data_IF_986343097505
#
_entry.id   IF_986343097505
#
_cell.length_a   1.000
_cell.length_b   1.000
_cell.length_c   1.000
_cell.angle_alpha   90.00
_cell.angle_beta   90.00
_cell.angle_gamma   90.00
#
_symmetry.space_group_name_H-M   'P 1'
#
loop_
_entity.id
_entity.type
_entity.pdbx_description
1 polymer ?
#
# COMPACT_ATOMS: atom_id res chain seq x y z
N UNK A 1 41.21 4.70 -34.23
CA UNK A 1 41.33 3.28 -33.37
C UNK A 1 40.32 3.85 -32.00
N UNK A 2 39.56 3.82 -32.59
CA UNK A 2 38.02 3.28 -31.05
C UNK A 2 38.97 2.96 -29.62
N UNK A 3 38.14 3.32 -28.51
CA UNK A 3 36.38 3.03 -28.17
C UNK A 3 36.40 3.41 -27.63
N UNK A 4 35.01 4.25 -27.50
CA UNK A 4 34.35 4.64 -26.08
C UNK A 4 34.23 4.35 -24.72
N UNK A 5 34.21 5.01 -23.82
CA UNK A 5 33.98 4.81 -22.52
C UNK A 5 32.93 6.11 -22.03
N UNK A 6 32.31 6.60 -22.38
CA UNK A 6 31.24 7.29 -22.26
C UNK A 6 30.41 7.21 -21.27
N UNK A 7 30.63 6.85 -19.75
CA UNK A 7 29.48 6.45 -18.90
C UNK A 7 28.28 7.85 -19.03
N UNK A 8 27.20 7.49 -19.36
CA UNK A 8 26.31 7.93 -19.31
C UNK A 8 25.72 8.17 -17.91
N UNK A 9 25.62 9.13 -17.23
CA UNK A 9 24.80 9.44 -16.17
C UNK A 9 23.76 9.66 -16.86
N UNK A 10 22.80 9.12 -15.93
CA UNK A 10 21.56 8.70 -16.20
C UNK A 10 21.26 10.19 -15.42
N UNK A 11 21.27 11.17 -16.44
CA UNK A 11 20.36 12.37 -15.89
C UNK A 11 18.84 11.77 -15.48
N UNK A 12 18.95 11.80 -14.18
CA UNK A 12 17.60 11.90 -13.75
C UNK A 12 16.82 13.26 -13.52
N UNK A 13 15.46 13.46 -13.81
CA UNK A 13 14.52 14.38 -13.64
C UNK A 13 15.31 14.58 -12.11
N UNK A 14 15.22 15.93 -12.01
CA UNK A 14 15.68 16.40 -10.99
C UNK A 14 14.66 16.32 -9.89
N UNK A 15 14.91 16.47 -8.19
CA UNK A 15 13.74 16.59 -7.46
C UNK A 15 12.76 17.11 -7.49
N UNK A 16 12.81 18.21 -8.35
CA UNK A 16 12.01 19.79 -8.84
C UNK A 16 10.86 18.86 -9.92
N UNK A 17 11.14 17.92 -10.60
CA UNK A 17 10.20 17.94 -11.73
C UNK A 17 8.76 16.72 -11.18
N UNK A 18 9.49 16.11 -10.10
CA UNK A 18 7.94 15.51 -9.84
C UNK A 18 6.74 16.01 -8.52
N UNK A 19 7.79 17.42 -8.33
CA UNK A 19 6.77 18.71 -7.64
C UNK A 19 6.31 19.60 -8.36
N UNK A 20 6.49 19.60 -9.62
CA UNK A 20 5.76 20.87 -11.06
C UNK A 20 5.26 20.24 -12.15
N UNK A 21 4.67 19.18 -12.47
CA UNK A 21 3.94 18.94 -13.58
C UNK A 21 3.20 17.94 -13.39
N UNK A 22 2.81 17.64 -11.50
CA UNK A 22 2.45 16.13 -11.01
C UNK A 22 1.24 16.06 -10.22
N UNK A 23 0.58 17.27 -10.75
CA UNK A 23 -1.35 17.07 -10.50
C UNK A 23 -1.74 15.39 -11.82
N UNK A 24 -1.54 14.00 -10.80
CA UNK A 24 -2.38 13.01 -11.06
C UNK A 24 -3.50 13.11 -12.46
N UNK A 25 -3.61 13.09 -13.10
CA UNK A 25 -4.51 13.02 -14.39
C UNK A 25 -6.40 12.28 -13.52
N UNK A 26 -7.17 13.37 -13.61
CA UNK A 26 -8.71 12.40 -12.94
C UNK A 26 -8.89 11.34 -13.08
N UNK A 27 -8.45 10.93 -14.97
CA UNK A 27 -8.54 9.87 -14.91
C UNK A 27 -7.73 8.57 -14.09
N UNK A 28 -6.29 8.98 -13.86
CA UNK A 28 -5.24 8.22 -13.26
C UNK A 28 -6.34 7.75 -11.66
N UNK A 29 -6.40 8.96 -10.87
CA UNK A 29 -6.49 9.01 -9.93
C UNK A 29 -8.06 8.06 -9.83
N UNK A 30 -9.59 8.54 -10.82
CA UNK A 30 -10.86 7.38 -10.59
C UNK A 30 -10.03 6.01 -11.07
N UNK A 31 -8.71 5.87 -11.97
CA UNK A 31 -8.61 4.64 -11.93
C UNK A 31 -8.09 3.72 -10.74
N UNK A 32 -7.47 4.49 -10.11
CA UNK A 32 -6.15 3.87 -8.75
C UNK A 32 -7.16 4.07 -7.55
N UNK A 33 -8.22 4.54 -7.59
CA UNK A 33 -9.58 4.28 -6.61
C UNK A 33 -10.23 3.21 -6.99
N UNK A 34 -10.74 2.91 -8.42
CA UNK A 34 -11.60 1.94 -8.50
C UNK A 34 -11.09 0.70 -8.90
N UNK A 35 -9.31 0.59 -9.11
CA UNK A 35 -8.97 -0.71 -8.86
C UNK A 35 -8.10 -1.01 -8.30
N UNK A 36 -8.10 -0.66 -7.10
CA UNK A 36 -7.33 -0.43 -5.41
C UNK A 36 -8.86 -1.04 -4.69
N UNK A 37 -9.75 -0.33 -4.88
CA UNK A 37 -11.25 -0.95 -4.70
C UNK A 37 -11.87 -2.36 -4.85
N UNK A 38 -12.23 -2.11 -5.85
CA UNK A 38 -12.07 -4.04 -6.89
C UNK A 38 -11.09 -5.15 -5.87
N UNK A 39 -9.95 -4.54 -6.19
CA UNK A 39 -9.00 -5.94 -6.00
C UNK A 39 -8.75 -5.76 -4.42
N UNK A 40 -8.66 -5.13 -3.63
CA UNK A 40 -8.72 -5.31 -2.26
C UNK A 40 -9.82 -5.80 -1.63
N UNK A 41 -10.91 -5.62 -2.07
CA UNK A 41 -12.82 -6.57 -2.15
C UNK A 41 -12.27 -7.93 -2.43
N UNK A 42 -12.27 -8.22 -3.31
CA UNK A 42 -11.87 -9.05 -3.76
C UNK A 42 -10.60 -10.47 -3.22
N UNK A 43 -10.11 -9.31 -2.74
CA UNK A 43 -8.52 -10.25 -2.12
C UNK A 43 -9.17 -10.26 -0.43
N UNK A 44 -9.92 -9.51 0.02
CA UNK A 44 -10.24 -9.53 1.50
C UNK A 44 -10.95 -10.76 1.20
N UNK A 45 -12.29 -10.64 0.46
CA UNK A 45 -13.28 -12.39 -0.03
C UNK A 45 -12.43 -13.36 0.21
N UNK A 46 -11.08 -13.91 -0.21
CA UNK A 46 -10.40 -14.69 -0.40
C UNK A 46 -9.37 -14.63 0.85
N UNK A 47 -9.11 -13.90 1.69
CA UNK A 47 -7.95 -13.99 2.27
C UNK A 47 -8.45 -14.19 4.28
N UNK A 48 -9.65 -13.49 4.26
CA UNK A 48 -10.43 -13.51 5.20
C UNK A 48 -11.07 -15.57 5.39
N UNK A 49 -11.01 -15.78 4.35
CA UNK A 49 -11.62 -17.50 4.46
C UNK A 49 -10.61 -18.36 5.47
N UNK A 50 -9.13 -17.66 5.64
CA UNK A 50 -8.50 -18.62 6.56
C UNK A 50 -8.93 -17.52 7.58
N UNK A 51 -8.73 -18.72 9.02
CA UNK A 51 -9.21 -18.08 10.26
C UNK A 51 -7.70 -17.67 10.72
N UNK A 52 -8.13 -16.14 11.20
CA UNK A 52 -7.85 -15.51 11.85
C UNK A 52 -6.29 -16.26 13.13
N UNK A 53 -5.29 -15.87 13.12
CA UNK A 53 -4.18 -16.48 13.82
C UNK A 53 -4.24 -16.49 15.69
N UNK A 54 -4.93 -15.21 15.39
CA UNK A 54 -4.98 -14.60 16.96
C UNK A 54 -6.39 -13.98 17.13
N UNK A 55 -6.86 -13.27 18.37
CA UNK A 55 -8.09 -12.06 17.85
C UNK A 55 -7.23 -11.09 17.18
N UNK A 56 -7.85 -10.15 15.83
CA UNK A 56 -7.92 -9.69 15.10
C UNK A 56 -6.27 -9.22 14.69
N UNK A 57 -5.94 -10.72 14.42
CA UNK A 57 -4.61 -10.79 13.18
C UNK A 57 -5.55 -11.98 12.12
N UNK A 58 -5.19 -11.18 11.26
CA UNK A 58 -5.38 -11.58 9.67
C UNK A 58 -4.46 -12.02 8.42
N UNK A 59 -5.45 -12.17 7.94
CA UNK A 59 -4.80 -12.32 6.48
C UNK A 59 -5.09 -11.10 5.56
N UNK A 60 -4.97 -10.19 4.77
CA UNK A 60 -4.75 -9.28 3.97
C UNK A 60 -3.66 -8.87 2.80
N UNK A 61 -4.16 -8.99 1.53
CA UNK A 61 -3.39 -8.61 0.28
C UNK A 61 -2.35 -7.49 0.40
N UNK A 62 -2.38 -7.23 1.07
CA UNK A 62 -1.99 -5.20 1.09
C UNK A 62 -0.76 -5.24 -0.04
N UNK A 63 0.41 -5.97 -0.32
CA UNK A 63 1.11 -6.01 -1.01
C UNK A 63 0.24 -5.50 -3.08
N UNK A 64 -0.70 -5.90 -3.08
CA UNK A 64 -1.85 -5.70 -4.25
C UNK A 64 -1.65 -4.22 -4.64
N UNK A 65 -1.95 -3.49 -3.60
CA UNK A 65 -2.05 -1.95 -3.40
C UNK A 65 -0.71 -1.17 -2.91
N UNK A 66 -0.05 -1.97 -2.92
CA UNK A 66 1.95 -1.76 -2.95
C UNK A 66 2.14 -1.50 -3.96
N UNK A 67 1.84 -2.49 -5.01
CA UNK A 67 2.19 -2.64 -5.85
C UNK A 67 1.77 -1.44 -6.98
N UNK A 68 0.52 -1.21 -6.90
CA UNK A 68 0.19 0.11 -7.70
C UNK A 68 0.91 1.63 -6.69
N UNK A 69 0.65 1.55 -5.70
CA UNK A 69 1.71 2.73 -5.62
C UNK A 69 3.15 2.68 -5.44
N UNK A 70 3.77 1.83 -5.73
CA UNK A 70 5.22 1.74 -6.26
C UNK A 70 5.69 2.54 -7.35
N UNK A 71 4.50 2.47 -8.18
CA UNK A 71 4.49 3.01 -9.58
C UNK A 71 3.58 4.36 -10.14
N UNK A 72 3.21 4.78 -9.34
CA UNK A 72 2.71 6.52 -8.85
C UNK A 72 3.29 7.56 -8.10
N UNK A 73 3.30 8.63 -8.96
CA UNK A 73 3.74 10.04 -8.13
C UNK A 73 2.75 9.62 -6.50
N UNK A 74 3.75 9.57 -5.40
CA UNK A 74 3.03 10.44 -4.04
C UNK A 74 2.36 11.32 -3.85
N UNK A 75 1.12 11.61 -3.63
CA UNK A 75 0.41 12.79 -3.05
C UNK A 75 -1.62 11.98 -3.42
N UNK A 76 -2.04 13.05 -4.76
CA UNK A 76 -3.33 12.23 -4.99
C UNK A 76 -3.10 11.05 -5.42
N UNK A 77 -2.26 10.73 -6.56
CA UNK A 77 -2.24 8.64 -6.11
C UNK A 77 -2.04 8.42 -5.28
N UNK A 78 -1.52 8.68 -4.12
CA UNK A 78 -1.36 7.43 -3.30
C UNK A 78 -2.59 8.04 -2.21
N UNK A 79 -3.25 9.38 -2.15
CA UNK A 79 -4.93 9.14 -1.12
C UNK A 79 -5.55 8.42 -2.42
N UNK A 80 -6.01 8.46 -3.33
CA UNK A 80 -6.96 7.87 -4.42
C UNK A 80 -6.75 6.39 -4.10
N UNK A 81 -5.43 6.08 -4.24
CA UNK A 81 -5.15 4.36 -4.01
C UNK A 81 -5.42 3.53 -2.33
N UNK A 82 -5.08 4.44 -1.43
CA UNK A 82 -5.66 4.32 -0.03
C UNK A 82 -7.10 4.73 0.31
N UNK A 83 -8.23 5.73 -0.10
CA UNK A 83 -9.51 5.52 0.05
C UNK A 83 -10.08 4.04 -0.96
N UNK A 84 -9.63 3.63 -1.92
CA UNK A 84 -9.52 2.90 -3.15
C UNK A 84 -10.16 1.70 -2.26
N UNK A 85 -8.53 1.35 -1.84
CA UNK A 85 -8.57 0.11 -0.34
C UNK A 85 -9.39 0.07 0.39
N UNK A 86 -9.03 1.25 1.25
CA UNK A 86 -10.52 1.30 2.17
C UNK A 86 -12.06 1.32 1.97
N UNK A 87 -12.18 1.50 0.96
CA UNK A 87 -13.75 1.18 0.89
C UNK A 87 -13.65 -0.43 -0.11
N UNK A 88 -12.74 -1.03 -0.71
CA UNK A 88 -12.59 -2.22 -0.93
C UNK A 88 -13.01 -3.41 0.56
N UNK A 89 -12.22 -2.61 1.55
CA UNK A 89 -12.20 -3.48 2.52
C UNK A 89 -13.84 -3.48 3.35
N UNK A 90 -13.95 -1.94 3.39
CA UNK A 90 -15.66 -1.59 4.34
C UNK A 90 -16.97 -1.97 3.61
N UNK A 91 -16.90 -2.12 1.93
CA UNK A 91 -17.59 -2.79 1.06
C UNK A 91 -17.69 -4.18 2.03
N UNK A 92 -16.68 -5.03 1.98
CA UNK A 92 -16.39 -6.42 2.93
C UNK A 92 -16.99 -6.51 3.88
N UNK A 93 -15.79 -5.58 4.77
CA UNK A 93 -16.95 -5.56 6.16
C UNK A 93 -18.51 -5.68 6.50
N UNK A 94 -19.20 -4.33 5.57
CA UNK A 94 -20.63 -4.27 5.35
C UNK A 94 -21.59 -5.87 5.26
N UNK A 95 -20.69 -6.95 4.25
CA UNK A 95 -21.31 -8.30 3.79
C UNK A 95 -20.83 -9.27 5.16
N UNK A 96 -20.17 -9.24 6.13
CA UNK A 96 -19.47 -9.74 6.98
C UNK A 96 -20.29 -9.65 8.15
N UNK A 97 -21.04 -8.41 8.17
CA UNK A 97 -21.17 -7.68 9.51
C UNK A 97 -20.65 -6.77 10.21
N UNK A 98 -20.59 -5.42 9.83
CA UNK A 98 -20.32 -4.06 9.87
C UNK A 98 -19.90 -4.28 11.64
N UNK A 99 -18.94 -3.71 11.48
CA UNK A 99 -18.42 -3.74 13.22
C UNK A 99 -18.25 -1.75 13.66
N UNK A 100 -18.02 -1.77 14.97
CA UNK A 100 -18.08 -0.44 15.30
C UNK A 100 -16.79 0.46 14.96
N UNK A 101 -15.45 -0.41 14.94
CA UNK A 101 -14.07 -0.01 14.81
C UNK A 101 -13.60 0.40 13.34
N UNK A 102 -14.78 -0.23 12.36
CA UNK A 102 -14.65 -0.12 11.19
C UNK A 102 -14.78 1.42 10.43
N UNK A 103 -15.18 2.40 10.69
CA UNK A 103 -14.69 3.97 10.41
C UNK A 103 -12.80 3.96 11.18
N UNK A 104 -12.21 3.34 11.84
CA UNK A 104 -11.22 3.32 12.06
C UNK A 104 -10.14 2.95 11.56
N UNK A 105 -10.48 1.58 11.11
CA UNK A 105 -9.61 0.99 10.23
C UNK A 105 -10.04 1.29 9.14
N UNK A 106 -11.04 2.32 8.52
CA UNK A 106 -10.99 2.89 7.10
C UNK A 106 -9.90 4.05 7.39
N UNK A 107 -10.09 5.00 8.29
CA UNK A 107 -8.86 5.77 8.39
C UNK A 107 -7.64 5.14 8.98
N UNK A 108 -7.27 4.17 8.99
CA UNK A 108 -5.94 3.13 9.45
C UNK A 108 -5.63 2.75 7.52
N UNK A 109 -6.45 2.35 6.76
CA UNK A 109 -6.27 1.82 5.50
C UNK A 109 -5.49 3.13 4.79
N UNK A 110 -6.17 4.18 4.57
CA UNK A 110 -5.86 5.67 3.95
C UNK A 110 -4.44 6.17 4.49
N UNK A 111 -4.43 6.27 5.76
CA UNK A 111 -3.09 6.83 6.34
C UNK A 111 -2.09 5.86 6.10
N UNK A 112 -2.41 4.15 6.08
CA UNK A 112 -1.30 3.08 6.13
C UNK A 112 -0.67 2.92 4.41
N UNK A 113 -1.50 3.64 3.24
CA UNK A 113 -1.58 3.82 2.03
C UNK A 113 -0.57 5.06 1.47
N UNK A 114 -1.16 5.91 2.34
CA UNK A 114 -0.30 7.25 2.40
C UNK A 114 1.53 7.02 3.06
N UNK A 115 1.26 6.22 4.10
CA UNK A 115 2.36 6.51 4.91
C UNK A 115 3.43 5.78 3.44
N UNK A 116 3.17 4.49 3.12
CA UNK A 116 3.72 3.77 2.44
C UNK A 116 4.21 4.89 1.36
N UNK A 117 3.64 5.03 0.15
CA UNK A 117 3.90 5.64 -0.83
C UNK A 117 4.37 7.28 -0.46
N UNK A 118 4.76 7.92 1.13
CA UNK A 118 5.78 8.62 1.54
C UNK A 118 6.92 8.58 1.45
N UNK A 119 7.11 7.01 2.28
CA UNK A 119 8.45 6.76 2.87
C UNK A 119 9.56 6.15 1.48
N UNK A 120 8.79 5.77 0.12
CA UNK A 120 9.14 5.83 -0.85
C UNK A 120 9.68 6.72 -2.08
N UNK A 121 8.70 7.83 -1.78
CA UNK A 121 9.22 9.27 -2.26
C UNK A 121 10.07 9.39 -1.73
N UNK A 122 9.88 9.89 -0.39
CA UNK A 122 11.50 10.36 0.61
C UNK A 122 12.51 9.60 0.10
N UNK A 123 12.43 7.83 -0.08
CA UNK A 123 13.51 7.57 -0.48
C UNK A 123 14.27 7.46 -2.03
N UNK A 124 13.47 8.28 -2.53
CA UNK A 124 13.80 8.83 -4.36
C UNK A 124 13.85 7.81 -4.97
N UNK A 125 13.90 6.33 -4.51
CA UNK A 125 14.07 5.15 -5.84
C UNK A 125 12.96 4.34 -5.40
N UNK A 126 11.68 3.86 -5.88
CA UNK A 126 10.73 2.87 -5.53
C UNK A 126 11.54 1.51 -5.78
N UNK A 127 12.38 1.23 -6.26
CA UNK A 127 13.17 -0.02 -6.97
C UNK A 127 13.50 -0.52 -5.78
N UNK A 128 14.04 0.45 -4.81
CA UNK A 128 15.31 -0.31 -3.97
C UNK A 128 14.47 -1.02 -3.07
N UNK A 129 14.87 -1.79 -2.53
CA UNK A 129 13.82 -3.38 -1.72
C UNK A 129 14.00 -3.31 -0.56
N UNK A 130 15.02 -2.46 -0.08
CA UNK A 130 15.33 -1.71 1.54
C UNK A 130 14.23 -1.08 1.79
N UNK A 131 13.77 0.12 0.50
CA UNK A 131 12.80 0.70 0.86
C UNK A 131 11.34 0.61 0.48
N UNK A 132 11.40 -0.63 -0.34
CA UNK A 132 9.88 -1.45 -0.49
C UNK A 132 9.47 -2.01 0.96
N UNK A 133 10.51 -2.80 1.86
CA UNK A 133 10.73 -3.69 2.49
C UNK A 133 10.01 -2.49 3.87
N UNK A 134 10.95 -1.36 4.02
CA UNK A 134 10.53 -0.38 4.90
C UNK A 134 9.12 0.28 4.60
N UNK A 135 8.93 0.75 3.28
CA UNK A 135 7.27 1.17 2.94
C UNK A 135 6.49 0.40 3.73
N UNK A 136 6.73 -0.79 3.31
CA UNK A 136 5.12 -1.45 3.48
C UNK A 136 5.21 -1.96 4.89
N UNK A 137 6.26 -2.12 5.56
CA UNK A 137 6.19 -2.48 7.70
C UNK A 137 5.42 -0.94 8.10
N UNK A 138 6.45 0.28 7.47
CA UNK A 138 5.79 1.61 8.17
C UNK A 138 4.14 1.59 7.59
N UNK A 139 3.42 1.44 6.39
CA UNK A 139 2.21 1.57 6.34
C UNK A 139 1.57 0.98 6.53
N UNK A 140 1.74 -0.34 6.72
CA UNK A 140 0.90 -1.78 7.67
C UNK A 140 0.97 -1.35 9.24
N UNK A 141 2.07 -0.89 9.65
CA UNK A 141 2.03 -0.57 11.42
C UNK A 141 1.67 0.80 11.41
N UNK A 142 1.22 1.43 10.84
CA UNK A 142 0.54 2.75 10.89
C UNK A 142 -1.23 2.08 10.75
N UNK A 143 -1.37 1.59 9.69
CA UNK A 143 -2.97 0.88 10.10
C UNK A 143 -3.34 -0.25 11.09
N UNK A 144 -2.24 -1.25 11.06
CA UNK A 144 -2.59 -1.72 12.54
C UNK A 144 -2.68 -0.95 13.62
N UNK A 145 -1.53 -0.04 13.96
CA UNK A 145 -2.11 0.82 14.97
C UNK A 145 -3.61 1.37 15.20
N UNK A 146 -4.24 2.09 13.90
CA UNK A 146 -5.31 2.57 14.44
C UNK A 146 -6.19 1.63 14.28
N UNK A 147 -6.35 -0.17 13.86
CA UNK A 147 -7.39 -0.85 14.50
C UNK A 147 -7.38 -1.24 15.39
N UNK A 148 -5.82 -1.44 16.12
CA UNK A 148 -5.29 -2.14 17.51
C UNK A 148 -5.87 -1.24 18.86
N UNK A 149 -5.89 0.35 18.09
CA UNK A 149 -6.15 1.18 19.08
C UNK A 149 -7.90 1.11 19.08
N UNK A 150 -8.83 1.27 18.52
CA UNK A 150 -9.93 1.11 17.94
C UNK A 150 -10.48 0.21 18.74
N UNK A 151 -9.92 -1.00 18.64
CA UNK A 151 -9.97 -2.30 19.61
C UNK A 151 -9.94 -2.06 20.76
N UNK A 152 -9.12 -1.54 21.07
CA UNK A 152 -8.41 -1.07 22.79
C UNK A 152 -9.85 -0.68 23.31
N UNK A 153 -9.98 0.73 22.73
CA UNK A 153 -10.99 1.89 23.00
C UNK A 153 -12.53 1.08 23.13
N UNK A 154 -12.90 0.05 22.13
CA UNK A 154 -14.33 0.25 21.52
C UNK A 154 -14.84 -1.25 22.28
N UNK A 155 -13.89 -2.23 22.28
CA UNK A 155 -14.02 -3.07 22.51
C UNK A 155 -14.05 -4.17 23.81
N UNK A 156 -13.40 -3.12 24.68
CA UNK A 156 -12.91 -3.59 25.80
C UNK A 156 -11.74 -4.48 26.11
N UNK A 157 -11.12 -4.35 25.06
CA UNK A 157 -9.83 -5.54 24.32
C UNK A 157 -8.75 -4.76 25.85
N UNK A 158 -8.25 -5.92 26.32
CA UNK A 158 -6.69 -5.82 27.22
C UNK A 158 -5.89 -5.22 26.44
N UNK A 159 -4.99 -4.39 26.91
CA UNK A 159 -4.09 -3.96 26.32
C UNK A 159 -2.68 -4.99 25.53
N UNK A 160 -2.71 -6.04 26.27
CA UNK A 160 -1.64 -7.14 25.45
C UNK A 160 -2.71 -7.46 24.09
N UNK A 161 -3.92 -7.58 24.17
CA UNK A 161 -4.44 -7.87 22.76
C UNK A 161 -4.32 -7.29 21.89
N UNK A 162 -4.50 -5.62 22.27
CA UNK A 162 -4.33 -4.53 21.31
C UNK A 162 -3.34 -4.51 20.89
N UNK A 163 -2.08 -4.87 21.77
CA UNK A 163 -0.75 -5.23 21.30
C UNK A 163 -0.32 -5.99 20.44
N UNK A 164 -0.92 -7.20 20.90
CA UNK A 164 -0.81 -8.06 19.90
C UNK A 164 -1.65 -8.40 18.45
N UNK A 165 -2.60 -7.65 18.13
CA UNK A 165 -3.34 -7.48 16.83
C UNK A 165 -2.38 -6.36 16.27
N UNK A 166 -1.75 -5.14 16.79
CA UNK A 166 -0.81 -4.26 16.30
C UNK A 166 0.13 -5.00 15.56
N UNK A 167 1.51 -5.79 16.25
CA UNK A 167 1.96 -6.50 15.76
C UNK A 167 2.13 -7.95 15.50
N UNK A 168 1.06 -8.08 14.88
CA UNK A 168 0.48 -9.91 14.69
C UNK A 168 -0.03 -8.84 12.83
N UNK A 169 -0.70 -8.15 12.79
CA UNK A 169 -1.40 -7.35 11.78
C UNK A 169 0.07 -6.63 10.76
N UNK A 170 1.21 -5.76 11.81
CA UNK A 170 2.24 -5.23 11.41
C UNK A 170 2.86 -6.29 10.48
N UNK A 171 3.00 -7.17 11.04
CA UNK A 171 3.58 -8.57 10.10
C UNK A 171 3.04 -9.22 9.14
N UNK A 172 1.76 -9.93 9.19
CA UNK A 172 0.69 -10.42 8.48
C UNK A 172 0.90 -8.76 6.91
N UNK A 173 0.40 -8.01 7.24
CA UNK A 173 0.18 -7.04 6.38
C UNK A 173 1.25 -6.59 5.34
N UNK A 174 2.33 -5.87 6.83
CA UNK A 174 3.78 -5.15 6.28
C UNK A 174 4.53 -6.21 5.84
N UNK A 175 5.08 -7.45 5.83
CA UNK A 175 6.18 -8.47 5.73
C UNK A 175 5.49 -9.54 4.67
N UNK A 176 4.29 -10.28 5.35
CA UNK A 176 4.18 -11.38 4.68
C UNK A 176 3.41 -11.58 3.65
N UNK A 177 2.25 -10.56 3.55
CA UNK A 177 1.27 -9.78 2.71
C UNK A 177 1.31 -9.06 1.61
N UNK A 178 2.99 -8.14 2.60
CA UNK A 178 3.22 -6.79 1.91
C UNK A 178 4.65 -6.92 1.16
N UNK A 179 5.47 -6.73 2.16
CA UNK A 179 7.05 -6.89 1.70
C UNK A 179 7.84 -7.87 0.77
N UNK A 180 7.20 -8.76 1.55
CA UNK A 180 7.66 -10.56 0.54
C UNK A 180 7.43 -10.50 -0.37
N UNK A 181 5.98 -10.41 -0.69
CA UNK A 181 4.95 -10.51 -2.77
C UNK A 181 5.68 -9.07 -3.46
N UNK A 182 6.04 -8.04 -2.66
CA UNK A 182 6.17 -6.70 -3.55
C UNK A 182 7.70 -6.48 -3.77
N UNK A 183 8.26 -7.33 -3.23
CA UNK A 183 9.98 -7.04 -3.32
C UNK A 183 10.33 -8.23 -4.40
N UNK A 184 9.07 -9.24 -4.31
CA UNK A 184 9.67 -10.22 -5.82
C UNK A 184 8.58 -10.08 -7.15
N UNK A 185 7.58 -9.21 -6.89
CA UNK A 185 6.79 -9.38 -7.72
C UNK A 185 6.45 -7.82 -8.45
N UNK A 186 7.33 -6.80 -8.08
CA UNK A 186 7.23 -5.69 -8.57
C UNK A 186 8.20 -5.53 -10.14
N UNK A 187 9.68 -6.31 -9.87
CA UNK A 187 10.45 -6.44 -10.77
C UNK A 187 9.52 -7.20 -12.40
N UNK A 188 8.65 -7.66 -12.12
CA UNK A 188 8.65 -8.87 -13.07
C UNK A 188 7.39 -8.15 -13.48
N UNK A 189 5.81 -7.46 -12.43
CA UNK A 189 5.08 -7.15 -13.36
C UNK A 189 4.48 -5.24 -12.90
N UNK A 190 5.73 -4.93 -12.71
CA UNK A 190 5.79 -3.55 -12.95
C UNK A 190 5.15 -2.58 -14.09
N UNK A 191 5.80 -3.05 -15.08
CA UNK A 191 5.34 -2.63 -16.72
C UNK A 191 3.75 -3.30 -16.98
N UNK A 192 3.24 -4.59 -17.12
CA UNK A 192 2.29 -4.94 -17.19
C UNK A 192 1.20 -3.99 -16.51
N UNK A 193 1.31 -3.59 -15.11
CA UNK A 193 0.67 -2.63 -14.16
C UNK A 193 0.80 -1.35 -14.73
N UNK A 194 1.79 -0.90 -14.97
CA UNK A 194 1.72 0.42 -15.62
C UNK A 194 1.21 1.04 -16.63
N UNK A 195 1.13 -0.23 -17.67
CA UNK A 195 0.38 -0.34 -18.75
C UNK A 195 -1.12 -0.73 -18.95
N UNK A 196 -1.41 -0.90 -17.50
CA UNK A 196 -2.91 -1.14 -17.36
C UNK A 196 -3.52 0.11 -16.90
N UNK A 197 -3.00 0.96 -15.52
CA UNK A 197 -3.49 2.00 -15.38
C UNK A 197 -2.72 2.95 -16.04
N UNK A 198 -2.25 3.50 -17.39
CA UNK A 198 -1.91 4.40 -17.81
C UNK A 198 -1.14 5.28 -17.51
N UNK A 199 0.04 4.61 -16.82
CA UNK A 199 1.41 5.28 -16.56
C UNK A 199 2.40 5.33 -17.65
N UNK A 200 2.72 5.62 -18.21
CA UNK A 200 4.29 5.33 -18.43
C UNK A 200 5.73 5.81 -17.53
N UNK A 201 6.61 4.66 -17.26
CA UNK A 201 7.60 4.41 -17.14
C UNK A 201 8.73 5.39 -17.48
N UNK A 202 9.36 6.13 -16.43
CA UNK A 202 10.47 6.84 -16.44
C UNK A 202 11.53 5.87 -16.58
N UNK A 203 11.82 5.89 -18.22
CA UNK A 203 12.95 4.89 -18.46
C UNK A 203 14.10 4.96 -17.35
N UNK A 204 14.23 3.77 -17.01
CA UNK A 204 15.31 3.23 -16.26
C UNK A 204 16.69 3.23 -16.75
#
# INVERSE_FOLDING_TARGET
MDDTGGGRSVDRPGGDEWGREGLASPRLLVTLFAVASITFFVASAVTEQVPEFATDVDLKAFFLIYLLVALVPYGLATLSAGIGMAVGEGAYDIIEGYELDDPFGFVGYVLGIVTFGWVLHVAGDPTDRRWQVAAAVAGAGVQATFEGVAFFVLSDAGLPVALFSILGNTVTHGVVLGAVPLVLLLPVVAEPIAQAIGVERASA
#
